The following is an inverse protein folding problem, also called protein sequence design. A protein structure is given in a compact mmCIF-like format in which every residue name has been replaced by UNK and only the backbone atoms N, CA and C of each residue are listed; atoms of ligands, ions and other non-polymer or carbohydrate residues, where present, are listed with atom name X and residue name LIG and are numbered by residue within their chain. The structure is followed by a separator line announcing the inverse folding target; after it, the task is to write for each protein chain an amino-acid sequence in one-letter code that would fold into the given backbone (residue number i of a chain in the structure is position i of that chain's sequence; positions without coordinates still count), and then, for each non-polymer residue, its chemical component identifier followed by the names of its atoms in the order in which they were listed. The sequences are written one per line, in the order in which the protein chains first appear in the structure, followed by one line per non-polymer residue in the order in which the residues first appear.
data_IF_647485191803
#
_entry.id   IF_647485191803
#
_cell.length_a   1.000
_cell.length_b   1.000
_cell.length_c   1.000
_cell.angle_alpha   90.00
_cell.angle_beta   90.00
_cell.angle_gamma   90.00
#
_symmetry.space_group_name_H-M   'P 1'
#
loop_
_entity.id
_entity.type
_entity.pdbx_description
1 polymer ?
#
# COMPACT_ATOMS: atom_id res chain seq x y z
N UNK A 1 28.28 26.35 8.67
CA UNK A 1 28.57 24.83 8.83
C UNK A 1 26.78 24.74 8.49
N UNK A 2 26.19 24.24 7.77
CA UNK A 2 24.69 23.43 7.96
C UNK A 2 25.16 22.24 7.87
N UNK A 3 24.60 21.59 9.14
CA UNK A 3 24.60 20.67 9.83
C UNK A 3 23.38 19.66 9.46
N UNK A 4 23.60 18.84 8.29
CA UNK A 4 23.21 18.08 7.46
C UNK A 4 22.33 16.63 8.19
N UNK A 5 21.74 16.58 9.41
CA UNK A 5 21.46 15.45 9.80
C UNK A 5 20.68 14.08 9.17
N UNK A 6 21.44 13.20 8.42
CA UNK A 6 20.95 11.69 8.09
C UNK A 6 21.67 11.03 8.46
N UNK A 7 21.30 10.10 9.04
CA UNK A 7 20.26 9.06 8.84
C UNK A 7 18.98 9.28 9.81
N UNK A 8 17.92 9.69 9.43
CA UNK A 8 16.81 9.20 9.67
C UNK A 8 16.18 7.92 9.78
N UNK A 9 16.15 6.94 10.46
CA UNK A 9 15.85 5.67 10.49
C UNK A 9 14.69 5.19 9.71
N UNK A 10 14.74 4.31 8.93
CA UNK A 10 13.75 4.09 7.45
C UNK A 10 11.98 4.09 7.99
N UNK A 11 12.62 3.09 9.96
CA UNK A 11 11.33 3.04 10.33
C UNK A 11 10.31 3.97 11.03
N UNK A 12 11.42 4.72 11.74
CA UNK A 12 11.18 6.57 11.93
C UNK A 12 10.20 7.45 10.97
N UNK A 13 10.85 7.20 9.57
CA UNK A 13 10.08 7.83 8.47
C UNK A 13 8.95 7.38 8.35
N UNK A 14 8.94 5.80 8.03
CA UNK A 14 7.57 5.19 7.97
C UNK A 14 6.75 5.67 8.91
N UNK A 15 6.87 5.76 10.30
CA UNK A 15 5.85 5.58 11.12
C UNK A 15 5.67 7.26 11.02
N UNK A 16 6.32 8.17 11.05
CA UNK A 16 5.90 9.63 10.16
C UNK A 16 5.03 9.86 9.17
N UNK A 17 5.27 8.92 8.23
CA UNK A 17 4.28 8.84 7.01
C UNK A 17 3.18 8.38 7.52
N UNK A 18 2.70 6.96 8.32
CA UNK A 18 1.79 6.63 8.84
C UNK A 18 0.94 7.69 9.60
N UNK A 19 2.00 8.45 10.47
CA UNK A 19 1.01 9.30 10.98
C UNK A 19 0.30 10.43 10.61
N UNK A 20 0.79 10.83 9.42
CA UNK A 20 0.85 11.79 8.20
C UNK A 20 -0.53 11.26 7.62
N UNK A 21 -1.39 10.35 7.75
CA UNK A 21 -2.10 9.39 7.00
C UNK A 21 -1.71 9.44 5.70
N UNK A 22 -0.38 9.23 5.27
CA UNK A 22 -0.16 8.50 3.85
C UNK A 22 -0.34 7.68 3.41
N UNK A 23 -0.76 7.63 1.88
CA UNK A 23 -1.00 6.24 1.22
C UNK A 23 0.22 5.87 0.56
N UNK A 24 0.43 4.35 0.95
CA UNK A 24 1.30 3.95 0.86
C UNK A 24 1.77 2.41 0.20
N UNK A 25 2.30 1.87 -0.73
CA UNK A 25 2.18 0.92 -1.69
C UNK A 25 3.79 0.00 -1.10
N UNK A 26 3.18 -0.80 -0.11
CA UNK A 26 4.39 -1.66 -0.08
C UNK A 26 4.96 -2.12 -1.44
N UNK A 27 6.16 -2.50 -1.58
CA UNK A 27 6.98 -3.11 -3.24
C UNK A 27 7.95 -4.50 -2.63
N UNK A 28 8.06 -5.79 -3.24
CA UNK A 28 8.64 -6.11 -2.73
C UNK A 28 9.08 -7.36 -4.34
N UNK A 29 10.48 -7.95 -4.61
CA UNK A 29 11.12 -7.98 -5.95
C UNK A 29 10.35 -9.96 -6.07
N UNK A 30 10.00 -10.31 -4.44
CA UNK A 30 9.92 -11.91 -4.31
C UNK A 30 9.06 -12.60 -3.72
N UNK A 31 7.89 -11.53 -3.60
CA UNK A 31 6.69 -11.52 -2.69
C UNK A 31 6.63 -12.02 -1.40
N UNK A 32 8.15 -11.76 -0.79
CA UNK A 32 8.23 -11.97 0.94
C UNK A 32 8.29 -10.53 1.17
N UNK A 33 8.24 -10.65 2.87
CA UNK A 33 8.38 -9.71 3.87
C UNK A 33 7.27 -8.40 3.83
N UNK A 34 6.69 -8.15 2.57
CA UNK A 34 6.18 -6.94 2.71
C UNK A 34 4.91 -6.93 3.23
N UNK A 35 4.17 -8.48 3.62
CA UNK A 35 2.59 -8.32 4.06
C UNK A 35 3.43 -8.55 5.82
N UNK A 36 4.57 -8.75 5.97
CA UNK A 36 4.63 -9.51 7.65
C UNK A 36 5.00 -8.01 8.15
N UNK A 37 5.86 -6.42 7.21
CA UNK A 37 5.76 -5.83 7.35
C UNK A 37 4.58 -4.52 7.71
N UNK A 38 3.57 -4.98 6.84
CA UNK A 38 2.63 -4.40 6.81
C UNK A 38 1.74 -5.04 7.97
N UNK A 39 1.34 -6.19 8.29
CA UNK A 39 0.96 -5.92 9.57
C UNK A 39 1.60 -5.68 11.19
N UNK A 40 3.13 -5.74 10.87
CA UNK A 40 3.67 -5.47 12.06
C UNK A 40 3.38 -3.24 12.08
N UNK A 41 3.09 -2.97 10.92
CA UNK A 41 3.04 -1.47 10.99
C UNK A 41 1.77 -1.39 11.58
N UNK A 42 0.64 -2.33 11.10
CA UNK A 42 -0.35 -2.31 11.41
C UNK A 42 -0.95 -2.55 13.19
N UNK A 43 0.13 -3.13 13.71
CA UNK A 43 -0.03 -3.96 15.03
C UNK A 43 0.42 -2.46 15.82
N UNK A 44 1.47 -2.08 15.35
CA UNK A 44 2.10 -0.91 15.75
C UNK A 44 0.78 0.26 15.78
N UNK A 45 0.08 0.86 14.88
CA UNK A 45 -1.09 1.44 14.88
C UNK A 45 -1.93 1.67 15.89
N UNK A 46 -2.45 -0.18 15.95
CA UNK A 46 -3.13 -0.23 17.34
C UNK A 46 -2.88 -0.15 18.62
N UNK A 47 -1.65 0.30 18.99
CA UNK A 47 -1.02 0.24 20.24
C UNK A 47 -1.32 1.98 20.50
N UNK A 48 -1.22 2.92 19.47
CA UNK A 48 -1.67 4.17 19.42
C UNK A 48 -3.12 4.37 19.71
N UNK A 49 -4.12 3.68 19.66
CA UNK A 49 -5.33 3.64 19.47
C UNK A 49 -6.39 4.29 18.05
N UNK A 50 -5.20 3.88 17.29
CA UNK A 50 -5.85 4.43 15.56
C UNK A 50 -6.45 3.02 15.46
N UNK A 51 -7.82 3.19 14.74
CA UNK A 51 -8.77 2.39 14.23
C UNK A 51 -8.50 2.40 13.17
N UNK A 52 -8.16 0.98 12.78
CA UNK A 52 -7.45 -0.01 11.89
C UNK A 52 -8.68 -0.90 11.01
N UNK A 53 -8.32 -1.19 9.93
CA UNK A 53 -9.32 -2.26 9.05
C UNK A 53 -8.27 -3.11 8.51
N UNK A 54 -8.00 -4.43 8.82
CA UNK A 54 -7.16 -5.26 8.12
C UNK A 54 -7.89 -5.99 6.93
N UNK A 55 -7.89 -6.67 5.96
CA UNK A 55 -7.98 -7.12 5.02
C UNK A 55 -7.07 -8.26 4.79
N UNK A 56 -7.39 -9.50 5.10
CA UNK A 56 -6.07 -10.20 4.23
C UNK A 56 -6.79 -11.66 3.76
N UNK A 57 -6.00 -11.86 2.41
CA UNK A 57 -5.97 -13.22 1.95
C UNK A 57 -5.72 -14.73 2.60
N UNK A 58 -6.79 -15.61 2.51
CA UNK A 58 -6.57 -16.99 2.29
C UNK A 58 -5.60 -17.27 3.83
N UNK A 59 -5.04 -16.69 4.48
CA UNK A 59 -4.59 -17.22 6.07
C UNK A 59 -4.78 -16.18 7.32
N UNK A 60 -5.21 -16.97 8.45
CA UNK A 60 -5.29 -16.12 9.73
C UNK A 60 -4.00 -15.26 10.06
N UNK A 61 -4.13 -14.28 9.69
CA UNK A 61 -3.14 -13.46 10.48
C UNK A 61 -2.35 -13.82 11.72
N UNK A 62 -1.16 -13.53 11.44
CA UNK A 62 -0.28 -13.97 12.60
C UNK A 62 -0.65 -12.26 13.54
N UNK A 63 -1.62 -11.01 13.02
CA UNK A 63 -1.97 -10.61 13.73
C UNK A 63 -2.82 -10.76 15.10
N UNK A 64 -2.74 -10.62 15.89
CA UNK A 64 -4.24 -10.11 17.05
C UNK A 64 -4.60 -8.66 16.84
N UNK A 65 -5.62 -8.31 16.66
CA UNK A 65 -5.78 -6.64 16.84
C UNK A 65 -6.16 -6.21 18.60
N UNK A 66 -5.87 -5.21 18.88
CA UNK A 66 -6.07 -4.83 20.24
C UNK A 66 -7.93 -4.39 19.72
N UNK A 67 -8.70 -3.76 21.01
CA UNK A 67 -9.72 -3.64 20.57
C UNK A 67 -10.52 -2.72 19.85
N UNK A 68 -9.41 -1.72 19.40
CA UNK A 68 -9.62 -0.59 18.61
C UNK A 68 -9.56 -0.70 16.70
N UNK A 69 -8.64 -2.16 16.60
CA UNK A 69 -8.43 -2.39 15.41
C UNK A 69 -9.41 -3.75 14.96
N UNK A 70 -9.78 -3.79 13.53
CA UNK A 70 -10.77 -4.75 12.83
C UNK A 70 -10.18 -5.66 12.02
N UNK A 71 -9.76 -6.53 12.30
CA UNK A 71 -8.90 -7.88 11.69
C UNK A 71 -10.25 -8.35 10.85
N UNK A 72 -9.91 -8.73 9.64
CA UNK A 72 -11.42 -9.46 8.91
C UNK A 72 -10.22 -10.44 7.70
N UNK A 73 -10.18 -11.58 7.72
CA UNK A 73 -9.73 -12.34 6.77
C UNK A 73 -10.77 -12.89 5.83
N UNK A 74 -10.30 -12.10 4.25
CA UNK A 74 -11.42 -12.54 3.18
C UNK A 74 -11.11 -13.62 2.96
N UNK A 75 -11.92 -15.04 3.14
CA UNK A 75 -11.78 -16.21 2.18
C UNK A 75 -11.95 -16.19 0.61
N UNK A 76 -12.25 -15.33 -0.07
CA UNK A 76 -12.52 -15.44 -1.23
C UNK A 76 -12.74 -13.70 -1.85
N UNK A 77 -12.38 -13.46 -2.98
CA UNK A 77 -12.31 -12.33 -3.49
C UNK A 77 -13.44 -11.71 -3.53
N UNK A 78 -14.82 -12.32 -3.61
CA UNK A 78 -16.44 -11.56 -3.26
C UNK A 78 -16.55 -11.11 -2.06
N UNK A 79 -15.78 -11.95 -0.84
CA UNK A 79 -15.77 -11.52 0.35
C UNK A 79 -14.63 -10.33 0.75
N UNK A 80 -13.53 -10.24 -0.36
CA UNK A 80 -12.64 -9.11 -0.33
C UNK A 80 -13.33 -7.51 -0.44
N UNK A 81 -14.14 -7.75 -1.57
CA UNK A 81 -14.69 -6.64 -2.55
C UNK A 81 -16.02 -6.28 -1.15
N UNK A 82 -16.66 -7.07 -0.46
CA UNK A 82 -17.59 -7.00 0.23
C UNK A 82 -17.02 -5.83 1.89
N UNK A 83 -15.83 -6.34 2.17
CA UNK A 83 -14.95 -5.38 3.25
C UNK A 83 -14.58 -4.53 3.03
N UNK A 84 -14.19 -4.36 1.55
CA UNK A 84 -13.74 -3.10 0.86
C UNK A 84 -15.12 -1.64 1.13
N UNK A 85 -16.64 -2.79 0.85
CA UNK A 85 -18.01 -1.49 0.90
C UNK A 85 -17.81 -1.13 2.51
N UNK A 86 -17.76 -1.77 3.75
CA UNK A 86 -17.65 -1.61 5.36
C UNK A 86 -17.02 -1.16 5.51
N UNK A 87 -15.40 -0.91 4.86
CA UNK A 87 -14.67 0.14 5.04
C UNK A 87 -15.26 1.63 5.57
N UNK A 88 -15.80 2.45 5.00
CA UNK A 88 -16.40 3.33 5.00
C UNK A 88 -17.44 3.33 6.24
N UNK A 89 -18.09 2.30 6.14
CA UNK A 89 -19.05 2.32 7.23
C UNK A 89 -18.58 2.38 8.65
N UNK A 90 -16.94 1.24 8.75
CA UNK A 90 -16.78 1.73 9.97
C UNK A 90 -16.23 2.40 10.12
N UNK A 91 -16.01 3.78 9.74
CA UNK A 91 -15.34 4.59 9.82
C UNK A 91 -13.73 4.57 10.27
N UNK A 92 -13.18 3.97 9.81
CA UNK A 92 -11.61 3.18 10.12
C UNK A 92 -10.97 4.49 9.28
N UNK A 93 -9.43 4.77 10.45
CA UNK A 93 -8.51 5.68 10.45
C UNK A 93 -7.90 5.48 9.22
N UNK A 94 -7.28 3.97 8.81
CA UNK A 94 -6.32 3.07 7.83
C UNK A 94 -6.80 2.02 7.57
N UNK A 95 -6.58 1.51 6.30
CA UNK A 95 -7.58 0.17 5.19
C UNK A 95 -5.99 -0.20 5.44
N UNK A 96 -5.73 -1.63 5.53
CA UNK A 96 -4.44 -2.09 5.29
C UNK A 96 -5.09 -3.57 4.63
N UNK A 97 -4.18 -3.68 3.52
CA UNK A 97 -5.07 -5.13 2.70
C UNK A 97 -3.35 -5.83 1.84
N UNK A 98 -3.38 -6.83 2.45
CA UNK A 98 -2.76 -7.82 2.04
C UNK A 98 -2.05 -7.99 0.93
N UNK A 99 -2.42 -7.52 -0.30
CA UNK A 99 -1.94 -7.65 -1.40
C UNK A 99 -3.29 -7.28 -2.51
N UNK A 100 -3.05 -7.02 -3.36
CA UNK A 100 -3.93 -6.34 -4.52
C UNK A 100 -3.42 -7.79 -5.79
N UNK A 101 -4.71 -8.56 -6.16
CA UNK A 101 -4.00 -9.52 -7.46
C UNK A 101 -4.71 -9.21 -8.84
N UNK A 102 -6.08 -8.34 -8.70
CA UNK A 102 -7.40 -8.54 -10.09
C UNK A 102 -7.70 -6.87 -9.80
N UNK A 103 -8.00 -7.02 -11.00
CA UNK A 103 -8.92 -5.73 -11.64
C UNK A 103 -9.98 -4.99 -10.76
N UNK A 104 -10.89 -5.17 -10.48
CA UNK A 104 -11.91 -5.40 -9.41
C UNK A 104 -11.61 -4.97 -7.51
N UNK A 105 -10.67 -5.39 -7.57
CA UNK A 105 -10.50 -5.14 -5.90
C UNK A 105 -8.93 -4.05 -6.46
N UNK A 106 -8.57 -3.46 -7.38
CA UNK A 106 -7.54 -2.28 -7.18
C UNK A 106 -8.41 -1.33 -7.37
N UNK A 107 -9.47 -1.48 -8.36
CA UNK A 107 -10.73 -0.48 -8.65
C UNK A 107 -11.27 -0.14 -7.59
N UNK A 108 -11.74 -0.66 -6.81
CA UNK A 108 -12.45 -0.79 -5.45
C UNK A 108 -11.67 0.21 -4.23
N UNK A 109 -10.65 -0.50 -4.19
CA UNK A 109 -9.66 -0.01 -3.21
C UNK A 109 -9.50 1.26 -3.53
N UNK A 110 -8.67 1.78 -4.67
CA UNK A 110 -8.44 3.18 -5.20
C UNK A 110 -9.34 3.70 -5.24
N UNK A 111 -10.78 3.73 -5.27
CA UNK A 111 -12.15 4.18 -5.15
C UNK A 111 -12.14 4.82 -3.58
N UNK A 112 -11.88 3.73 -2.66
CA UNK A 112 -12.05 3.99 -1.07
C UNK A 112 -11.25 5.34 -0.94
N UNK A 113 -10.15 5.13 -1.63
CA UNK A 113 -8.83 6.33 -1.48
C UNK A 113 -9.80 7.88 -2.33
N UNK A 114 -9.75 7.33 -3.39
CA UNK A 114 -11.05 8.61 -4.13
C UNK A 114 -12.17 9.27 -3.41
N UNK A 115 -12.57 8.39 -2.40
CA UNK A 115 -13.55 8.93 -1.32
C UNK A 115 -13.47 9.23 0.05
N UNK A 116 -12.05 9.60 0.04
CA UNK A 116 -11.27 10.55 1.25
C UNK A 116 -11.05 9.22 2.11
N UNK A 117 -10.62 7.69 2.00
CA UNK A 117 -10.16 6.96 2.77
C UNK A 117 -8.78 7.69 3.07
N UNK A 118 -8.08 7.87 3.97
CA UNK A 118 -6.38 7.99 3.92
C UNK A 118 -5.94 7.02 4.75
N UNK A 119 -3.97 6.91 4.88
CA UNK A 119 -3.83 6.31 5.22
C UNK A 119 -3.74 4.47 4.78
N UNK A 120 -4.24 4.31 3.72
CA UNK A 120 -4.04 3.30 2.71
C UNK A 120 -3.27 2.65 2.70
N UNK A 121 -2.94 1.11 2.77
CA UNK A 121 -1.58 0.69 2.68
C UNK A 121 -1.68 -0.95 1.73
N UNK A 122 -1.14 -1.00 1.13
CA UNK A 122 -0.95 -2.63 0.64
C UNK A 122 0.12 -3.08 -0.17
N UNK A 123 0.34 -4.17 -0.26
CA UNK A 123 1.50 -4.70 -0.77
C UNK A 123 1.53 -5.10 -2.38
N UNK A 124 2.62 -5.21 -3.21
CA UNK A 124 2.28 -5.95 -4.49
C UNK A 124 3.54 -6.45 -4.88
N UNK A 125 3.94 -7.59 -5.62
CA UNK A 125 4.95 -7.84 -6.58
C UNK A 125 5.60 -6.98 -7.50
N UNK A 126 6.53 -6.09 -7.64
CA UNK A 126 6.74 -5.68 -8.01
C UNK A 126 8.47 -5.13 -7.79
N UNK A 127 9.46 -4.65 -8.80
CA UNK A 127 10.99 -4.94 -8.99
C UNK A 127 11.22 -3.22 -8.66
N UNK A 128 10.64 -2.04 -9.05
CA UNK A 128 10.77 -1.00 -8.49
C UNK A 128 9.65 0.09 -8.46
N UNK A 129 9.64 1.03 -8.04
CA UNK A 129 8.74 1.91 -8.23
C UNK A 129 7.81 2.12 -9.33
N UNK A 130 8.53 2.28 -10.81
CA UNK A 130 7.96 2.55 -11.65
C UNK A 130 6.92 1.16 -12.26
N UNK A 131 7.52 0.19 -12.13
CA UNK A 131 7.39 -1.07 -12.86
C UNK A 131 6.49 -1.50 -11.91
N UNK A 132 5.74 -1.26 -10.45
CA UNK A 132 4.98 -1.17 -9.52
C UNK A 132 3.58 -0.14 -10.11
N UNK A 133 3.79 0.72 -10.82
CA UNK A 133 2.80 1.59 -10.98
C UNK A 133 2.63 0.71 -12.38
N UNK A 134 3.08 0.36 -13.18
CA UNK A 134 3.16 0.25 -14.84
C UNK A 134 2.01 -0.87 -14.55
N UNK A 135 2.74 -2.23 -13.77
CA UNK A 135 1.99 -3.44 -13.02
C UNK A 135 0.71 -2.76 -12.43
N UNK A 136 0.69 -2.62 -11.78
CA UNK A 136 -0.76 -1.47 -11.20
C UNK A 136 -1.92 -1.49 -12.80
N UNK A 137 -1.78 -0.30 -13.29
CA UNK A 137 -2.13 -0.10 -14.70
C UNK A 137 -2.60 -1.30 -15.49
N UNK A 138 -1.50 -1.76 -15.83
CA UNK A 138 -2.07 -3.65 -16.42
C UNK A 138 -2.92 -4.11 -15.72
N UNK A 139 -3.09 -4.73 -14.81
CA UNK A 139 -4.17 -5.45 -13.18
C UNK A 139 -5.46 -4.39 -13.59
N UNK A 140 -5.27 -3.03 -13.38
CA UNK A 140 -6.74 -2.52 -13.67
C UNK A 140 -7.25 -2.57 -14.99
N UNK A 141 -6.20 -2.97 -16.04
CA UNK A 141 -6.40 -2.70 -17.01
C UNK A 141 -7.62 -4.15 -17.51
N UNK A 142 -7.59 -5.17 -17.08
CA UNK A 142 -7.76 -6.69 -17.19
C UNK A 142 -9.19 -7.50 -17.35
N UNK A 143 -10.18 -6.08 -16.52
CA UNK A 143 -11.15 -6.27 -16.87
C UNK A 143 -12.66 -5.05 -17.72
N UNK A 144 -11.63 -4.35 -18.31
CA UNK A 144 -12.45 -3.62 -19.03
C UNK A 144 -12.79 -2.83 -20.51
N UNK A 145 -11.37 -3.38 -21.37
CA UNK A 145 -11.18 -3.25 -22.76
C UNK A 145 -10.29 -4.34 -23.22
N UNK A 146 -10.63 -4.68 -23.99
CA UNK A 146 -9.66 -5.89 -25.02
C UNK A 146 -8.76 -5.05 -25.56
N UNK A 147 -9.08 -4.02 -26.09
CA UNK A 147 -8.21 -2.94 -26.94
C UNK A 147 -7.96 -1.59 -26.07
N UNK A 148 -7.73 -0.88 -25.07
CA UNK A 148 -6.79 -0.42 -24.23
C UNK A 148 -6.04 1.02 -25.14
N UNK A 149 -6.00 1.81 -25.47
CA UNK A 149 -5.38 2.77 -26.27
C UNK A 149 -3.76 3.01 -25.07
N UNK A 150 -3.03 3.54 -25.72
CA UNK A 150 -1.48 3.86 -25.03
C UNK A 150 -2.01 5.22 -24.06
N UNK A 151 -2.87 5.77 -24.49
CA UNK A 151 -3.38 7.09 -23.60
C UNK A 151 -4.50 6.77 -22.86
N UNK A 152 -5.18 5.39 -22.80
CA UNK A 152 -5.71 5.31 -21.55
C UNK A 152 -4.51 4.27 -20.69
N UNK A 153 -3.52 4.08 -21.09
CA UNK A 153 -2.84 3.17 -20.46
C UNK A 153 -2.30 4.51 -19.52
N UNK A 154 -1.57 5.47 -20.27
CA UNK A 154 -1.58 6.40 -18.98
C UNK A 154 -1.74 7.23 -18.14
N UNK A 155 -3.84 7.50 -18.87
CA UNK A 155 -4.46 8.12 -17.94
C UNK A 155 -4.29 7.05 -16.43
N UNK A 156 -4.60 5.82 -16.56
CA UNK A 156 -4.73 4.76 -15.12
C UNK A 156 -3.24 4.84 -14.86
N UNK A 157 -2.33 4.71 -15.23
CA UNK A 157 -0.50 5.11 -14.19
C UNK A 157 -1.23 6.23 -14.00
N UNK A 158 -1.60 7.50 -14.18
CA UNK A 158 -1.52 8.84 -13.51
C UNK A 158 -2.46 8.79 -12.42
N UNK A 159 -3.76 8.40 -12.97
CA UNK A 159 -4.72 8.52 -11.76
C UNK A 159 -4.37 7.31 -10.77
N UNK A 160 -3.77 6.01 -10.74
CA UNK A 160 -3.39 5.07 -9.72
C UNK A 160 -2.09 6.07 -8.95
N UNK A 161 -1.54 6.56 -9.88
CA UNK A 161 0.04 7.56 -9.06
C UNK A 161 0.07 8.78 -7.92
N UNK A 162 -1.66 9.22 -8.80
CA UNK A 162 -2.03 10.31 -8.05
C UNK A 162 -2.74 9.95 -6.76
N UNK A 163 -3.32 9.09 -6.48
CA UNK A 163 -3.87 8.41 -5.02
C UNK A 163 -3.06 7.30 -4.15
N UNK A 164 -1.78 7.85 -4.79
CA UNK A 164 -0.34 7.11 -3.95
C UNK A 164 0.65 7.85 -3.39
N UNK A 165 1.14 8.12 -2.46
CA UNK A 165 1.99 9.28 -1.69
C UNK A 165 3.41 8.66 -1.53
N UNK A 166 3.37 7.51 -1.37
CA UNK A 166 4.69 6.51 -1.02
C UNK A 166 4.97 5.01 -1.58
N UNK A 167 5.57 5.11 -1.98
CA UNK A 167 6.20 3.52 -2.52
C UNK A 167 7.52 3.12 -1.87
N UNK A 168 7.47 1.90 -0.67
CA UNK A 168 8.68 1.54 0.27
C UNK A 168 8.93 0.15 -0.57
N UNK A 169 10.33 0.08 -1.14
CA UNK A 169 11.02 -0.89 -0.95
C UNK A 169 11.75 -2.26 -0.02
N UNK A 170 11.07 -3.13 -0.61
CA UNK A 170 10.86 -4.11 1.04
C UNK A 170 11.78 -5.39 0.40
N UNK A 171 12.83 -5.68 1.03
CA UNK A 171 13.42 -6.85 0.89
C UNK A 171 13.18 -7.94 1.98
N UNK A 172 12.99 -8.94 1.98
CA UNK A 172 13.00 -10.18 2.75
C UNK A 172 14.38 -10.46 2.94
N UNK A 173 14.90 -10.81 4.60
CA UNK A 173 16.11 -11.12 4.86
C UNK A 173 15.62 -12.28 5.37
N UNK A 174 16.78 -13.62 5.37
CA UNK A 174 16.71 -14.77 5.96
C UNK A 174 17.67 -14.98 7.30
N UNK A 175 16.99 -13.76 8.34
CA UNK A 175 17.54 -13.66 9.55
C UNK A 175 16.71 -14.46 11.08
N UNK A 176 17.39 -14.71 11.72
CA UNK A 176 16.08 -14.99 12.86
C UNK A 176 15.42 -14.31 13.46
N UNK A 177 16.13 -12.99 12.81
CA UNK A 177 15.62 -11.62 14.21
C UNK A 177 15.24 -11.12 13.49
N UNK A 178 14.85 -11.00 12.25
CA UNK A 178 14.57 -9.44 11.12
C UNK A 178 14.04 -10.41 9.86
N UNK A 179 13.12 -10.30 9.68
CA UNK A 179 11.90 -11.04 8.60
C UNK A 179 12.33 -10.02 7.39
N UNK A 180 12.07 -9.10 7.01
CA UNK A 180 12.78 -8.23 5.88
C UNK A 180 13.33 -6.55 6.25
N UNK A 181 14.36 -5.75 5.53
CA UNK A 181 14.47 -4.68 5.29
C UNK A 181 13.59 -3.55 4.63
N UNK A 182 13.80 -2.46 4.86
CA UNK A 182 13.53 -1.49 3.93
C UNK A 182 14.83 -0.82 3.19
N UNK A 183 14.25 -1.07 2.04
CA UNK A 183 15.80 -0.71 0.93
C UNK A 183 15.61 1.05 0.41
N UNK A 184 14.58 0.99 0.49
CA UNK A 184 14.14 2.63 -0.27
C UNK A 184 12.83 3.02 0.41
N UNK A 185 12.56 4.49 0.55
CA UNK A 185 10.82 5.16 0.44
C UNK A 185 10.90 5.90 -0.58
N UNK A 186 10.25 5.78 -1.50
CA UNK A 186 10.20 6.58 -2.84
C UNK A 186 8.92 7.37 -2.55
N UNK A 187 8.76 8.61 -2.58
CA UNK A 187 8.06 9.70 -2.74
C UNK A 187 7.68 9.70 -4.25
N UNK A 188 6.06 9.37 -4.61
CA UNK A 188 5.38 9.58 -5.60
C UNK A 188 4.89 10.91 -6.08
N UNK A 189 4.80 11.72 -7.02
CA UNK A 189 4.17 12.68 -7.43
C UNK A 189 3.86 12.66 -9.18
N UNK A 190 3.08 13.45 -9.42
CA UNK A 190 2.83 13.89 -10.73
C UNK A 190 3.23 15.49 -11.06
N UNK A 191 3.74 15.90 -12.24
CA UNK A 191 4.15 17.25 -12.75
C UNK A 191 3.25 17.90 -13.01
N UNK A 192 2.73 18.58 -13.81
CA UNK A 192 1.91 19.60 -14.63
C UNK A 192 1.84 19.18 -15.89
N UNK A 193 2.61 18.50 -16.38
CA UNK A 193 2.46 17.75 -17.73
C UNK A 193 2.03 16.03 -17.50
N UNK A 194 0.80 15.69 -15.97
CA UNK A 194 0.87 14.31 -15.67
C UNK A 194 1.89 12.95 -15.98
N UNK A 195 3.38 13.68 -16.11
CA UNK A 195 4.59 13.34 -15.69
C UNK A 195 4.70 12.55 -14.18
N UNK A 196 4.57 11.36 -13.98
CA UNK A 196 4.95 10.67 -12.74
C UNK A 196 6.45 10.93 -12.47
N UNK A 197 6.96 11.48 -11.62
CA UNK A 197 8.14 11.12 -10.84
C UNK A 197 8.06 10.94 -9.26
N UNK A 198 9.07 9.79 -9.72
CA UNK A 198 10.36 9.42 -8.10
C UNK A 198 11.06 10.05 -7.59
N UNK A 199 10.99 9.63 -6.51
CA UNK A 199 11.55 10.67 -5.70
C UNK A 199 12.56 9.47 -3.98
N UNK A 200 13.29 9.10 -4.56
CA UNK A 200 14.29 8.26 -3.08
C UNK A 200 14.33 9.57 -1.96
N UNK A 201 13.69 9.49 -0.57
CA UNK A 201 13.70 10.17 0.54
C UNK A 201 14.43 10.05 1.84
N UNK A 202 15.14 8.36 1.54
CA UNK A 202 16.17 7.69 2.37
C UNK A 202 17.40 7.62 1.57
#
# INVERSE_FOLDING_TARGET
MQTTTKPTNAMEQISSLIAQKKNILLITEDGKGATSLLYSLAASNAKVGFRSLVIEDHRPAVYVPNSDSILFTASNSKQKLSLFDQALLLRADYLYVSELRGTTEISKYFDLIGKGMKGCMTTLVAKDPEHAIRKLSRLFNLSYVDDLSQEDMLFNQRWLASNLHYIVSVRHVQSFTQACTIDDITSVTSDQTGKIRFKSII
#
